data_IF_296338079664
#
_entry.id   IF_296338079664
#
_cell.length_a   1.000
_cell.length_b   1.000
_cell.length_c   1.000
_cell.angle_alpha   90.00
_cell.angle_beta   90.00
_cell.angle_gamma   90.00
#
_symmetry.space_group_name_H-M   'P 1'
#
loop_
_entity.id
_entity.type
_entity.pdbx_description
1 polymer ?
#
# COMPACT_ATOMS: atom_id res chain seq x y z
N UNK A 1 -33.11 23.39 4.29
CA UNK A 1 -32.73 21.81 4.01
C UNK A 1 -31.19 21.35 4.49
N UNK A 2 -30.86 20.55 5.28
CA UNK A 2 -29.90 20.27 5.79
C UNK A 2 -28.78 19.75 4.03
N UNK A 3 -27.82 20.31 3.59
CA UNK A 3 -26.83 19.82 2.39
C UNK A 3 -26.36 18.58 2.44
N UNK A 4 -26.85 17.89 3.97
CA UNK A 4 -26.14 16.68 3.63
C UNK A 4 -26.66 15.32 3.54
N UNK A 5 -27.73 15.42 3.10
CA UNK A 5 -29.08 14.49 3.01
C UNK A 5 -29.21 15.19 1.60
N UNK A 6 -29.68 13.93 0.63
CA UNK A 6 -30.59 13.90 -0.27
C UNK A 6 -31.75 13.81 0.12
N UNK A 7 -33.05 14.50 -0.68
CA UNK A 7 -34.35 14.07 -0.19
C UNK A 7 -35.03 13.08 0.53
N UNK A 8 -34.10 11.60 -0.02
CA UNK A 8 -33.96 10.28 0.80
C UNK A 8 -32.94 9.99 2.06
N UNK A 9 -32.96 10.91 2.21
CA UNK A 9 -31.84 10.56 3.73
C UNK A 9 -30.86 9.73 3.35
N UNK A 10 -30.16 9.64 2.31
CA UNK A 10 -28.77 9.07 1.92
C UNK A 10 -27.50 10.24 1.69
N UNK A 11 -26.51 10.07 2.12
CA UNK A 11 -25.07 11.28 1.63
C UNK A 11 -25.00 11.20 0.56
N UNK A 12 -24.05 12.00 0.38
CA UNK A 12 -23.88 13.04 -1.15
C UNK A 12 -22.98 12.04 -1.78
N UNK A 13 -22.62 11.00 -1.12
CA UNK A 13 -21.97 9.76 -1.92
C UNK A 13 -22.72 8.19 -2.34
N UNK A 14 -24.35 8.52 -1.67
CA UNK A 14 -25.63 7.72 -1.71
C UNK A 14 -25.41 6.48 -0.49
N UNK A 15 -24.32 6.64 0.24
CA UNK A 15 -24.05 5.90 1.22
C UNK A 15 -24.94 5.94 2.43
N UNK A 16 -25.73 5.36 3.41
CA UNK A 16 -25.84 5.57 4.97
C UNK A 16 -25.37 6.14 5.55
N UNK A 17 -25.32 6.64 6.37
CA UNK A 17 -24.79 7.70 7.41
C UNK A 17 -23.69 6.25 8.34
N UNK A 18 -24.63 4.76 8.82
CA UNK A 18 -23.21 3.60 9.35
C UNK A 18 -22.90 3.43 8.40
N UNK A 19 -22.75 3.34 7.10
CA UNK A 19 -22.08 2.67 6.28
C UNK A 19 -21.15 2.61 5.66
N UNK A 20 -19.97 2.02 5.89
CA UNK A 20 -18.25 1.91 5.67
C UNK A 20 -18.39 1.93 4.31
N UNK A 21 -17.39 2.93 3.15
CA UNK A 21 -16.81 2.65 2.25
C UNK A 21 -16.34 1.52 1.50
N UNK A 22 -16.33 0.79 0.20
CA UNK A 22 -16.43 -0.10 -0.02
C UNK A 22 -14.80 -0.30 0.03
N UNK A 23 -13.84 -2.08 0.12
CA UNK A 23 -12.72 -2.13 1.23
C UNK A 23 -12.30 -2.98 -0.21
N UNK A 24 -11.54 -2.67 -0.84
CA UNK A 24 -10.87 -3.45 -2.20
C UNK A 24 -9.21 -3.86 -1.13
N UNK A 25 -8.66 -4.90 -1.04
CA UNK A 25 -8.19 -5.16 -0.37
C UNK A 25 -7.23 -6.50 -1.46
N UNK A 26 -6.01 -6.47 -1.80
CA UNK A 26 -4.71 -7.33 -2.33
C UNK A 26 -3.95 -7.33 -1.95
N UNK A 27 -4.00 -8.39 -0.46
CA UNK A 27 -2.45 -9.51 -0.25
C UNK A 27 -1.43 -9.94 -1.34
N UNK A 28 -0.44 -9.93 -1.27
CA UNK A 28 0.80 -10.28 -1.95
C UNK A 28 0.83 -10.03 -3.78
N UNK A 29 1.22 -8.84 -4.11
CA UNK A 29 1.76 -8.39 -5.33
C UNK A 29 3.55 -8.85 -5.42
N UNK A 30 3.80 -8.44 -6.49
CA UNK A 30 5.35 -8.18 -6.80
C UNK A 30 6.02 -7.23 -5.32
N UNK A 31 6.98 -8.08 -4.79
CA UNK A 31 7.54 -7.37 -4.01
C UNK A 31 9.26 -6.83 -4.42
N UNK A 32 9.18 -5.23 -3.96
CA UNK A 32 10.33 -4.52 -4.28
C UNK A 32 11.71 -5.82 -3.40
N UNK A 33 12.92 -5.81 -4.26
CA UNK A 33 13.89 -6.27 -3.44
C UNK A 33 13.99 -6.19 -1.85
N UNK A 34 14.36 -7.05 -1.02
CA UNK A 34 13.85 -7.29 0.03
C UNK A 34 12.76 -6.80 1.08
N UNK A 35 11.64 -6.77 0.27
CA UNK A 35 10.33 -6.52 1.12
C UNK A 35 9.71 -7.72 1.13
N UNK A 36 9.40 -8.26 2.42
CA UNK A 36 8.68 -9.48 3.19
C UNK A 36 7.77 -9.64 2.82
N UNK A 37 6.58 -8.49 2.90
CA UNK A 37 5.40 -8.44 3.06
C UNK A 37 5.15 -7.39 2.59
N UNK A 38 3.82 -7.20 1.57
CA UNK A 38 2.98 -6.29 0.84
C UNK A 38 1.45 -6.71 0.32
N UNK A 39 0.59 -5.07 0.99
CA UNK A 39 -0.34 -5.40 0.94
C UNK A 39 -0.82 -4.06 0.02
N UNK A 40 -2.22 -4.09 -0.64
CA UNK A 40 -2.53 -2.74 -1.33
C UNK A 40 -3.95 -2.71 -0.79
N UNK A 41 -4.04 -1.60 -0.03
CA UNK A 41 -5.67 -1.52 0.52
C UNK A 41 -6.48 0.08 -0.19
N UNK A 42 -7.71 -0.10 -0.73
CA UNK A 42 -8.17 1.18 -1.02
C UNK A 42 -10.08 0.94 -0.18
N UNK A 43 -9.36 2.04 0.35
CA UNK A 43 -10.80 2.35 1.26
C UNK A 43 -12.01 3.85 0.40
N UNK A 44 -13.20 3.44 -0.14
CA UNK A 44 -13.38 4.09 -1.62
C UNK A 44 -12.14 4.32 -2.82
N UNK A 45 -12.45 5.76 -2.45
CA UNK A 45 -10.87 6.52 -3.02
C UNK A 45 -9.78 6.79 -2.77
N UNK A 46 -9.46 6.23 -1.13
CA UNK A 46 -8.25 6.85 -0.44
C UNK A 46 -7.58 5.39 -0.92
N UNK A 47 -6.60 5.13 -1.17
CA UNK A 47 -5.44 4.58 -1.49
C UNK A 47 -4.18 4.23 -0.92
N UNK A 48 -3.86 3.22 -0.28
CA UNK A 48 -2.53 2.93 0.40
C UNK A 48 -1.70 1.53 -0.07
N UNK A 49 -0.62 1.62 -0.14
CA UNK A 49 0.39 0.57 -0.65
C UNK A 49 1.52 0.83 0.83
N UNK A 50 1.50 -0.74 1.31
CA UNK A 50 2.31 -1.10 2.48
C UNK A 50 3.21 -2.07 1.92
N UNK A 51 4.61 -1.71 2.18
CA UNK A 51 5.42 -2.66 2.16
C UNK A 51 6.23 -2.95 3.95
N UNK A 52 6.05 -4.66 4.23
CA UNK A 52 7.07 -4.62 5.53
C UNK A 52 8.25 -5.63 5.03
N UNK A 53 9.11 -4.88 5.95
CA UNK A 53 10.89 -5.38 5.50
C UNK A 53 11.06 -5.80 6.83
N UNK A 54 11.00 -7.19 7.35
CA UNK A 54 11.86 -8.15 8.15
C UNK A 54 10.93 -8.12 9.07
N UNK A 55 11.32 -9.36 10.11
CA UNK A 55 11.78 -8.80 11.15
C UNK A 55 13.81 -8.81 10.27
N UNK A 56 14.60 -7.45 10.63
CA UNK A 56 16.18 -7.59 10.22
C UNK A 56 16.82 -7.25 11.49
N UNK A 57 18.09 -7.82 11.49
CA UNK A 57 18.89 -7.08 12.35
C UNK A 57 19.31 -5.46 12.38
N UNK A 58 19.19 -4.68 13.26
CA UNK A 58 19.01 -3.58 13.94
C UNK A 58 19.88 -3.03 13.56
N UNK A 59 20.59 -2.45 12.29
CA UNK A 59 21.91 -1.71 11.99
C UNK A 59 22.24 -0.68 12.94
N UNK A 60 21.83 -0.54 13.58
CA UNK A 60 22.25 0.49 14.67
C UNK A 60 22.25 0.47 16.28
N UNK A 61 23.62 0.05 16.69
CA UNK A 61 23.42 -0.58 18.20
C UNK A 61 22.56 0.51 19.19
N UNK A 62 22.41 1.62 18.96
CA UNK A 62 21.61 2.58 19.60
C UNK A 62 20.34 2.58 19.43
N UNK A 63 19.75 1.61 18.45
CA UNK A 63 18.56 1.63 18.09
C UNK A 63 17.67 0.39 18.55
N UNK A 64 19.05 -0.59 19.38
CA UNK A 64 18.66 -2.41 19.53
C UNK A 64 18.04 -2.12 20.87
N UNK A 65 16.68 -2.88 20.66
CA UNK A 65 15.92 -3.13 22.11
C UNK A 65 16.23 -4.91 22.27
N UNK A 66 17.08 -5.14 23.83
CA UNK A 66 17.59 -6.17 23.93
C UNK A 66 16.35 -7.27 23.50
N UNK A 67 15.54 -6.92 24.44
CA UNK A 67 14.64 -7.92 24.91
C UNK A 67 13.33 -7.52 24.09
N UNK A 68 13.28 -6.72 22.77
CA UNK A 68 11.76 -7.01 22.25
C UNK A 68 12.38 -6.36 20.63
N UNK A 69 11.36 -6.54 19.40
CA UNK A 69 11.97 -5.86 18.01
C UNK A 69 11.61 -4.33 18.43
N UNK A 70 12.32 -3.51 17.78
CA UNK A 70 12.02 -2.14 17.29
C UNK A 70 11.17 -2.08 16.04
N UNK A 71 9.83 -1.53 15.98
CA UNK A 71 8.82 -1.25 14.55
C UNK A 71 9.05 0.08 14.85
N UNK A 72 9.37 0.20 12.88
CA UNK A 72 9.72 1.87 12.43
C UNK A 72 8.45 1.62 11.20
N UNK A 73 8.20 2.88 11.17
CA UNK A 73 7.12 3.00 9.97
C UNK A 73 7.65 4.67 9.33
N UNK A 74 7.57 4.76 8.40
CA UNK A 74 7.85 5.64 7.19
C UNK A 74 6.33 5.75 6.84
N UNK A 75 5.72 7.04 6.36
CA UNK A 75 4.72 7.66 5.54
C UNK A 75 5.20 8.65 5.01
N UNK A 76 4.71 7.80 3.41
CA UNK A 76 5.28 8.45 2.36
C UNK A 76 3.81 8.86 1.50
N UNK A 77 4.49 10.53 0.87
CA UNK A 77 3.17 11.15 0.63
C UNK A 77 3.77 11.83 -0.83
N UNK A 78 3.38 11.48 -2.18
CA UNK A 78 4.58 11.88 -3.15
C UNK A 78 5.57 12.14 -3.05
N UNK A 79 6.32 13.21 -2.69
CA UNK A 79 7.35 12.92 -2.23
C UNK A 79 7.92 13.74 -1.09
N UNK A 80 6.88 13.90 -0.20
CA UNK A 80 6.85 14.63 1.55
C UNK A 80 6.45 13.68 2.29
N UNK A 81 7.42 13.19 3.50
CA UNK A 81 7.17 12.21 4.73
C UNK A 81 5.90 13.01 5.71
N UNK A 82 5.57 12.18 6.13
CA UNK A 82 4.44 12.80 7.31
C UNK A 82 5.00 11.75 8.64
N UNK A 83 5.91 12.56 9.53
CA UNK A 83 6.27 11.71 10.62
C UNK A 83 4.92 11.67 11.93
N UNK A 84 4.05 12.42 12.03
CA UNK A 84 3.07 12.74 12.60
C UNK A 84 2.63 11.15 12.48
N UNK A 85 1.54 11.09 11.39
CA UNK A 85 1.30 10.23 10.62
C UNK A 85 1.94 9.08 11.21
N UNK A 86 3.29 8.89 10.57
CA UNK A 86 4.22 7.70 10.98
C UNK A 86 4.18 7.39 12.77
N UNK A 87 4.73 8.10 14.04
CA UNK A 87 4.44 7.87 14.81
C UNK A 87 3.32 7.41 15.11
N UNK A 88 2.25 7.90 15.21
CA UNK A 88 0.71 7.14 15.36
C UNK A 88 0.85 5.44 14.93
N UNK A 89 1.00 5.43 13.71
CA UNK A 89 0.90 4.26 13.18
C UNK A 89 1.94 3.20 14.36
N UNK A 90 3.33 3.77 14.43
CA UNK A 90 4.28 3.31 15.05
C UNK A 90 3.65 2.77 16.31
N UNK A 91 3.01 3.30 17.43
CA UNK A 91 2.54 3.20 18.45
C UNK A 91 1.18 1.87 18.68
N UNK A 92 0.38 2.15 17.57
CA UNK A 92 -0.57 1.37 17.40
C UNK A 92 0.00 -0.14 16.84
N UNK A 93 1.27 0.06 15.82
CA UNK A 93 1.66 -1.45 15.88
C UNK A 93 2.12 -2.06 16.92
N UNK A 94 3.20 -1.31 17.80
CA UNK A 94 3.46 -2.21 18.97
C UNK A 94 3.11 -2.43 20.01
N UNK A 95 1.67 -2.55 19.77
CA UNK A 95 0.90 -3.16 20.45
C UNK A 95 -0.16 -4.13 19.84
N UNK A 96 0.26 -4.35 18.49
CA UNK A 96 -0.43 -5.32 17.82
C UNK A 96 0.46 -6.48 17.31
N UNK A 97 1.77 -6.41 17.60
CA UNK A 97 2.22 -6.95 16.77
C UNK A 97 3.16 -7.68 17.95
N UNK A 98 3.51 -8.82 18.21
CA UNK A 98 4.40 -9.50 19.23
C UNK A 98 5.89 -9.22 19.36
N UNK A 99 5.92 -8.53 19.72
CA UNK A 99 7.65 -7.63 19.32
C UNK A 99 8.80 -8.48 20.44
N UNK A 100 8.12 -9.09 21.34
CA UNK A 100 8.57 -9.70 22.46
C UNK A 100 9.19 -11.04 21.53
N UNK A 101 8.46 -11.34 20.87
CA UNK A 101 9.34 -12.70 19.45
C UNK A 101 10.39 -12.99 19.24
N UNK A 102 11.11 -11.01 18.73
CA UNK A 102 11.88 -10.75 17.49
C UNK A 102 13.14 -9.88 18.58
N UNK A 103 13.70 -10.52 20.02
CA UNK A 103 14.93 -9.49 20.24
C UNK A 103 16.08 -8.72 19.09
N UNK A 104 16.08 -7.98 19.68
CA UNK A 104 17.36 -7.32 18.64
C UNK A 104 16.47 -7.10 16.89
N UNK A 105 16.01 -7.40 16.75
CA UNK A 105 15.30 -7.51 15.37
C UNK A 105 14.35 -5.62 15.10
N UNK A 106 14.47 -5.24 13.79
CA UNK A 106 13.85 -4.40 13.52
C UNK A 106 12.83 -4.46 12.47
N UNK A 107 11.84 -4.73 12.79
CA UNK A 107 10.23 -4.66 11.59
C UNK A 107 9.94 -3.35 11.48
N UNK A 108 10.00 -2.89 9.94
CA UNK A 108 9.92 -1.99 8.83
C UNK A 108 8.93 -1.78 8.24
N UNK A 109 8.10 -0.67 8.06
CA UNK A 109 6.71 -1.07 7.76
C UNK A 109 6.86 0.72 6.94
N UNK A 110 6.51 0.58 5.27
CA UNK A 110 6.81 1.88 4.67
C UNK A 110 5.18 2.06 3.71
N UNK A 111 4.47 2.94 4.66
CA UNK A 111 3.34 3.14 3.93
C UNK A 111 3.63 4.43 2.44
N UNK A 112 2.76 3.84 0.99
CA UNK A 112 3.05 4.58 0.20
C UNK A 112 1.44 5.27 0.29
N UNK A 113 1.07 6.57 0.22
CA UNK A 113 -0.29 7.13 0.26
C UNK A 113 -0.14 7.57 -1.10
N UNK A 114 -0.92 6.99 -1.75
CA UNK A 114 -1.39 6.56 -3.13
C UNK A 114 -2.14 8.08 -3.69
N UNK A 115 -3.40 7.72 -2.86
CA UNK A 115 -4.56 8.42 -3.01
C UNK A 115 -5.45 8.92 -1.41
N UNK A 116 -5.27 10.08 -1.32
CA UNK A 116 -6.17 10.45 0.51
C UNK A 116 -7.42 10.80 0.10
N UNK A 117 -8.51 10.98 -0.27
CA UNK A 117 -9.66 10.88 -0.24
C UNK A 117 -10.82 10.67 1.44
N UNK A 118 -9.96 11.23 2.59
CA UNK A 118 -10.30 11.15 3.70
C UNK A 118 -10.18 9.75 4.40
N UNK A 119 -10.17 9.70 5.81
CA UNK A 119 -9.86 9.11 7.06
C UNK A 119 -8.55 8.29 6.81
N UNK A 120 -7.55 8.66 6.20
CA UNK A 120 -6.17 8.51 5.83
C UNK A 120 -5.30 7.92 7.18
N UNK A 121 -5.84 8.04 8.36
CA UNK A 121 -5.01 6.92 9.21
C UNK A 121 -5.42 6.01 9.67
N UNK A 122 -6.74 6.10 9.33
CA UNK A 122 -7.60 4.34 9.43
C UNK A 122 -7.09 4.06 8.20
N UNK A 123 -6.74 3.97 6.68
CA UNK A 123 -6.44 3.44 5.39
C UNK A 123 -5.18 2.89 5.75
N UNK A 124 -4.51 3.79 6.29
CA UNK A 124 -2.55 3.55 6.93
C UNK A 124 -2.81 2.34 7.70
N UNK A 125 -3.72 2.47 9.11
CA UNK A 125 -3.30 1.43 9.73
C UNK A 125 -4.13 0.05 9.27
N UNK A 126 -4.95 -0.12 8.51
CA UNK A 126 -5.40 -1.46 7.85
C UNK A 126 -4.25 -1.63 7.04
N UNK A 127 -4.12 -0.87 6.24
CA UNK A 127 -2.97 -1.49 5.14
C UNK A 127 -1.69 -2.24 6.00
N UNK A 128 -1.43 -1.58 6.89
CA UNK A 128 0.32 -1.88 7.86
C UNK A 128 -0.23 -2.99 8.38
N UNK A 129 -1.55 -3.28 8.90
CA UNK A 129 -2.13 -4.77 9.68
C UNK A 129 -1.78 -5.86 8.77
N UNK A 130 -2.35 -5.60 7.46
CA UNK A 130 -2.03 -6.32 6.09
C UNK A 130 -1.04 -6.71 5.50
N UNK A 131 -0.15 -5.98 5.34
CA UNK A 131 1.24 -6.07 5.09
C UNK A 131 2.40 -7.10 5.98
N UNK A 132 1.85 -7.01 7.40
CA UNK A 132 2.51 -7.38 8.16
C UNK A 132 1.79 -9.03 8.23
N UNK A 133 0.65 -9.59 8.13
CA UNK A 133 -0.28 -10.43 7.86
C UNK A 133 0.63 -11.55 6.97
N UNK A 134 1.08 -10.67 5.53
CA UNK A 134 1.43 -11.06 4.21
C UNK A 134 2.84 -11.38 4.51
N UNK A 135 3.76 -10.42 5.35
CA UNK A 135 4.90 -10.64 6.00
C UNK A 135 5.26 -11.72 6.65
N UNK A 136 4.05 -12.44 7.37
CA UNK A 136 3.74 -13.61 8.12
C UNK A 136 5.00 -13.14 9.53
N UNK A 137 4.20 -12.25 10.15
CA UNK A 137 4.51 -11.48 11.36
C UNK A 137 3.70 -11.86 12.20
N UNK A 138 3.76 -12.43 13.62
CA UNK A 138 3.26 -12.92 14.61
C UNK A 138 2.65 -11.77 14.75
N UNK A 139 1.11 -11.25 15.21
CA UNK A 139 0.51 -10.20 15.29
C UNK A 139 -0.55 -11.01 16.72
N UNK A 140 -0.81 -10.22 17.70
CA UNK A 140 -1.67 -10.60 18.77
C UNK A 140 -3.41 -10.84 18.03
N UNK A 141 -3.12 -9.85 16.54
CA UNK A 141 -4.39 -9.89 15.72
C UNK A 141 -4.14 -8.76 14.82
N UNK A 142 -5.14 -9.24 13.90
CA UNK A 142 -5.85 -8.13 12.66
C UNK A 142 -6.02 -6.72 13.42
N UNK A 143 -5.51 -5.98 13.01
CA UNK A 143 -6.16 -4.68 13.47
C UNK A 143 -7.01 -4.27 12.23
N UNK A 144 -8.16 -3.78 12.88
CA UNK A 144 -8.97 -2.81 12.21
C UNK A 144 -9.69 -1.47 12.70
N UNK A 145 -8.93 -0.74 11.87
CA UNK A 145 -9.02 1.21 12.05
C UNK A 145 -10.37 1.62 11.22
N UNK A 146 -10.91 2.24 11.53
CA UNK A 146 -12.09 3.59 11.19
C UNK A 146 -11.96 4.61 11.73
N UNK A 147 -12.64 5.87 11.33
CA UNK A 147 -12.77 6.88 11.54
C UNK A 147 -14.40 7.09 11.49
N UNK A 148 -15.00 7.51 12.91
CA UNK A 148 -16.03 8.30 12.65
C UNK A 148 -15.95 9.78 12.59
N UNK A 149 -17.21 10.35 12.30
CA UNK A 149 -16.97 12.07 12.38
C UNK A 149 -19.05 12.27 12.82
N UNK A 150 -19.03 13.89 13.67
CA UNK A 150 -19.87 14.22 13.81
C UNK A 150 -20.15 15.08 12.76
N UNK A 151 -21.63 15.17 11.95
CA UNK A 151 -21.39 15.82 10.53
C UNK A 151 -23.25 16.14 11.01
N UNK A 152 -23.29 17.23 11.26
CA UNK A 152 -24.81 17.67 11.55
C UNK A 152 -25.81 17.16 12.58
N UNK A 153 -25.19 16.89 13.79
CA UNK A 153 -25.71 15.99 14.97
C UNK A 153 -26.09 14.37 14.30
N UNK A 154 -25.52 14.32 13.26
CA UNK A 154 -25.02 12.69 12.97
C UNK A 154 -24.31 12.09 13.12
N UNK A 155 -23.71 11.00 13.25
CA UNK A 155 -22.34 10.40 13.28
C UNK A 155 -22.25 9.14 12.04
N UNK A 156 -21.28 10.11 11.29
CA UNK A 156 -20.93 9.25 10.10
C UNK A 156 -20.12 8.58 10.09
N UNK A 157 -19.85 7.18 9.14
CA UNK A 157 -18.97 6.11 9.62
C UNK A 157 -18.15 6.33 8.09
N UNK A 158 -16.99 6.06 8.66
CA UNK A 158 -15.86 6.36 7.19
C UNK A 158 -16.23 7.87 6.64
N UNK A 159 -15.74 8.68 6.67
CA UNK A 159 -15.66 10.36 6.03
C UNK A 159 -14.75 9.93 5.10
N UNK A 160 -15.90 11.09 4.03
CA UNK A 160 -14.82 11.36 3.06
C UNK A 160 -13.99 12.27 2.97
N UNK A 161 -13.38 13.07 2.12
CA UNK A 161 -12.42 13.73 2.70
C UNK A 161 -13.28 15.54 2.78
N UNK A 162 -14.16 15.17 1.88
CA UNK A 162 -15.63 16.27 2.36
C UNK A 162 -16.26 16.72 3.00
N UNK A 163 -16.58 15.60 3.93
CA UNK A 163 -17.12 15.24 5.11
C UNK A 163 -15.90 15.44 6.60
N UNK A 164 -14.78 15.19 6.25
CA UNK A 164 -13.97 15.14 7.03
C UNK A 164 -13.39 16.84 7.04
N UNK A 165 -13.22 17.81 6.28
CA UNK A 165 -13.07 19.36 6.02
C UNK A 165 -14.05 19.81 7.07
N UNK A 166 -15.40 19.23 6.74
CA UNK A 166 -16.79 19.94 7.20
C UNK A 166 -16.83 19.43 8.56
N UNK A 167 -16.46 18.28 9.04
CA UNK A 167 -16.30 17.23 10.74
C UNK A 167 -15.60 17.85 11.40
N UNK A 168 -14.01 18.34 10.77
CA UNK A 168 -13.10 18.70 11.89
C UNK A 168 -13.74 20.26 12.32
N UNK A 169 -14.74 20.88 11.79
CA UNK A 169 -15.47 21.62 12.78
C UNK A 169 -16.48 21.39 13.67
N UNK A 170 -16.25 20.50 13.81
CA UNK A 170 -17.05 19.62 15.30
C UNK A 170 -16.21 18.39 15.68
N UNK A 171 -16.04 17.03 15.29
CA UNK A 171 -15.54 16.36 15.33
C UNK A 171 -15.17 15.10 14.74
N UNK A 172 -13.81 14.61 14.58
CA UNK A 172 -13.63 13.14 14.22
C UNK A 172 -12.87 12.32 14.60
N UNK A 173 -13.50 10.96 15.10
CA UNK A 173 -12.57 10.31 15.86
C UNK A 173 -12.33 9.00 15.16
N UNK A 174 -10.84 8.80 15.18
CA UNK A 174 -10.02 7.66 14.35
C UNK A 174 -9.95 6.74 15.46
N UNK A 175 -10.56 5.45 15.72
CA UNK A 175 -10.22 4.21 16.48
C UNK A 175 -9.23 3.12 15.68
N UNK A 176 -8.33 2.37 16.52
CA UNK A 176 -8.14 1.05 15.90
C UNK A 176 -8.43 -0.02 17.09
N UNK A 177 -8.72 -1.11 16.44
CA UNK A 177 -9.27 -1.79 17.50
C UNK A 177 -8.92 -3.54 17.02
N UNK A 178 -8.84 -4.40 18.18
CA UNK A 178 -7.88 -5.60 17.72
C UNK A 178 -9.70 -5.88 17.95
N UNK A 179 -10.26 -7.18 17.29
CA UNK A 179 -11.66 -7.76 16.94
C UNK A 179 -11.74 -8.64 18.13
N UNK A 180 -10.72 -9.88 17.87
CA UNK A 180 -11.10 -10.87 18.91
C UNK A 180 -10.55 -10.70 20.77
N UNK A 181 -9.83 -9.56 20.93
CA UNK A 181 -9.82 -9.07 22.00
C UNK A 181 -10.70 -8.13 22.54
N UNK A 182 -11.11 -7.72 21.53
CA UNK A 182 -12.44 -5.62 21.39
C UNK A 182 -11.64 -5.23 21.99
N UNK A 183 -10.11 -4.88 22.31
CA UNK A 183 -9.34 -3.90 22.64
C UNK A 183 -9.62 -2.95 21.66
N UNK A 184 -9.45 -1.44 22.42
CA UNK A 184 -9.47 -0.08 21.65
C UNK A 184 -7.34 -0.07 22.01
N UNK A 185 -6.70 -0.32 20.90
CA UNK A 185 -5.62 0.36 20.71
C UNK A 185 -5.15 1.80 20.41
N UNK A 186 -5.71 2.45 19.38
CA UNK A 186 -5.29 3.65 19.84
C UNK A 186 -6.57 4.56 19.19
N UNK A 187 -6.77 5.58 19.49
CA UNK A 187 -8.04 6.95 19.13
C UNK A 187 -7.33 8.14 19.29
N UNK A 188 -7.86 8.61 18.23
CA UNK A 188 -7.58 10.32 17.81
C UNK A 188 -8.90 10.67 17.54
N UNK A 189 -9.21 11.63 18.49
CA UNK A 189 -9.67 12.94 18.45
C UNK A 189 -9.42 14.03 18.14
N UNK A 190 -9.98 14.42 16.51
CA UNK A 190 -9.29 15.79 16.12
C UNK A 190 -10.74 16.47 16.09
N UNK A 191 -11.02 17.80 16.49
CA UNK A 191 -12.05 18.38 16.64
C UNK A 191 -12.46 19.54 17.96
N UNK A 192 -13.68 20.35 17.63
CA UNK A 192 -13.73 20.95 19.24
C UNK A 192 -14.04 20.23 19.98
N UNK A 193 -13.86 20.97 21.14
CA UNK A 193 -14.41 19.97 22.40
C UNK A 193 -15.78 19.92 22.61
N UNK A 194 -16.22 18.57 22.34
CA UNK A 194 -17.53 18.02 22.69
C UNK A 194 -18.06 17.78 24.14
N UNK A 195 -19.37 17.51 24.47
CA UNK A 195 -20.23 17.50 25.24
C UNK A 195 -19.98 16.10 25.83
N UNK A 196 -19.85 15.68 26.73
CA UNK A 196 -20.00 14.17 27.17
C UNK A 196 -20.42 13.54 26.46
N UNK A 197 -22.20 13.57 26.99
CA UNK A 197 -22.83 12.49 25.87
C UNK A 197 -22.83 12.18 24.76
N UNK A 198 -22.00 13.32 23.73
CA UNK A 198 -22.39 13.33 22.38
C UNK A 198 -20.63 12.39 21.92
N UNK A 199 -19.84 12.69 23.23
CA UNK A 199 -18.41 12.04 22.90
C UNK A 199 -18.58 10.19 22.92
N UNK A 200 -19.45 9.81 23.82
CA UNK A 200 -20.15 8.45 24.60
C UNK A 200 -20.54 8.06 23.15
N UNK A 201 -21.62 8.72 22.65
CA UNK A 201 -22.59 8.44 21.47
C UNK A 201 -21.17 7.87 19.93
N UNK A 202 -20.51 9.16 20.18
CA UNK A 202 -19.60 9.15 18.64
C UNK A 202 -18.10 8.23 18.92
N UNK A 203 -17.77 7.98 20.40
CA UNK A 203 -16.89 6.65 20.52
C UNK A 203 -17.64 5.31 20.44
N UNK A 204 -18.77 5.25 21.07
CA UNK A 204 -19.48 4.18 20.61
C UNK A 204 -19.13 3.46 19.30
N UNK A 205 -19.65 4.43 18.70
CA UNK A 205 -20.03 4.31 16.99
C UNK A 205 -18.59 3.98 16.15
N UNK A 206 -17.92 4.85 16.53
CA UNK A 206 -16.63 4.81 16.06
C UNK A 206 -15.92 3.15 16.78
N UNK A 207 -16.37 2.36 17.42
CA UNK A 207 -15.73 0.91 18.07
C UNK A 207 -16.72 0.65 17.22
N UNK A 208 -18.13 0.54 16.92
CA UNK A 208 -18.56 0.05 15.78
C UNK A 208 -18.39 -0.09 14.28
N UNK A 209 -17.58 0.94 13.73
CA UNK A 209 -17.16 1.13 12.68
C UNK A 209 -16.32 0.60 12.52
N UNK A 210 -14.72 0.30 13.31
CA UNK A 210 -13.55 0.07 13.47
C UNK A 210 -13.63 -1.96 13.30
N UNK A 211 -14.74 -1.86 14.07
CA UNK A 211 -15.28 -3.60 14.31
C UNK A 211 -15.69 -3.89 13.25
N UNK A 212 -16.56 -3.22 12.37
CA UNK A 212 -17.19 -3.67 10.87
C UNK A 212 -15.92 -3.57 10.02
N UNK A 213 -14.92 -2.55 9.80
CA UNK A 213 -14.10 -2.85 9.43
C UNK A 213 -12.79 -3.73 9.21
N UNK A 214 -13.15 -4.48 10.71
CA UNK A 214 -11.62 -5.42 10.81
C UNK A 214 -12.45 -6.80 10.65
N UNK A 215 -13.96 -6.79 10.85
CA UNK A 215 -14.41 -7.67 9.99
C UNK A 215 -14.37 -7.84 8.45
N UNK A 216 -14.67 -6.80 7.59
CA UNK A 216 -14.22 -7.01 6.44
C UNK A 216 -12.71 -7.54 5.79
N UNK A 217 -11.94 -6.78 6.48
CA UNK A 217 -10.37 -7.47 6.12
C UNK A 217 -10.36 -8.90 6.90
N UNK A 218 -10.46 -9.09 8.15
CA UNK A 218 -10.48 -10.36 8.18
C UNK A 218 -11.27 -11.75 7.07
N UNK A 219 -12.10 -11.19 6.55
CA UNK A 219 -12.76 -11.95 5.37
C UNK A 219 -12.02 -11.91 4.04
N UNK A 220 -11.76 -10.82 3.76
CA UNK A 220 -10.84 -10.50 2.00
C UNK A 220 -9.73 -11.32 2.68
N UNK A 221 -8.52 -10.83 3.94
CA UNK A 221 -7.71 -12.25 4.25
C UNK A 221 -7.86 -14.08 3.97
N UNK A 222 -9.23 -14.35 4.23
CA UNK A 222 -9.29 -15.43 4.34
C UNK A 222 -9.84 -15.74 2.86
N UNK A 223 -10.42 -15.34 2.29
CA UNK A 223 -10.84 -15.17 0.89
C UNK A 223 -9.31 -15.39 0.13
N UNK A 224 -8.53 -14.69 -0.07
CA UNK A 224 -7.32 -14.49 -0.59
C UNK A 224 -6.56 -15.98 -0.18
N UNK A 225 -6.27 -16.08 1.04
CA UNK A 225 -5.80 -17.33 1.45
C UNK A 225 -6.18 -18.68 1.44
N UNK A 226 -7.48 -18.56 0.42
CA UNK A 226 -8.19 -19.65 -0.03
C UNK A 226 -8.36 -19.67 -1.12
N UNK A 227 -7.92 -18.76 -1.86
CA UNK A 227 -7.70 -18.43 -3.66
C UNK A 227 -6.21 -18.97 -3.61
N UNK A 228 -5.48 -18.80 -2.79
CA UNK A 228 -3.85 -19.05 -3.05
C UNK A 228 -3.94 -20.52 -2.60
N UNK A 229 -4.66 -21.13 -1.84
CA UNK A 229 -4.46 -22.85 -1.74
C UNK A 229 -5.13 -23.44 -2.48
N UNK A 230 -6.12 -23.01 -3.29
CA UNK A 230 -7.00 -23.26 -4.59
C UNK A 230 -6.03 -23.18 -6.04
N UNK A 231 -5.08 -22.31 -5.85
CA UNK A 231 -4.24 -22.25 -7.01
C UNK A 231 -3.17 -23.47 -6.62
N UNK A 232 -2.71 -23.58 -5.44
CA UNK A 232 -1.51 -24.63 -4.91
C UNK A 232 -1.71 -25.77 -5.27
N UNK A 233 -2.93 -26.15 -4.94
CA UNK A 233 -3.69 -27.74 -5.14
C UNK A 233 -3.84 -28.56 -6.51
N UNK A 234 -4.29 -26.90 -7.55
CA UNK A 234 -4.56 -27.30 -8.78
C UNK A 234 -3.29 -27.17 -9.79
N UNK A 235 -1.82 -26.59 -8.82
CA UNK A 235 -1.07 -27.18 -9.66
C UNK A 235 -0.26 -28.68 -9.14
N UNK A 236 -0.59 -28.82 -7.90
CA UNK A 236 -0.19 -30.27 -7.61
C UNK A 236 -0.58 -31.51 -7.78
N UNK A 237 -2.25 -30.76 -9.03
CA UNK A 237 -2.69 -32.02 -9.68
C UNK A 237 -2.12 -32.34 -11.15
N UNK A 238 -1.49 -31.67 -11.46
CA UNK A 238 -0.92 -31.82 -12.83
C UNK A 238 0.28 -32.58 -12.59
N UNK A 239 0.12 -33.98 -12.74
CA UNK A 239 1.79 -34.74 -12.89
C UNK A 239 2.30 -34.25 -13.93
N UNK A 240 3.82 -34.37 -13.57
CA UNK A 240 4.82 -33.43 -14.56
C UNK A 240 5.00 -34.49 -15.43
N UNK A 241 5.06 -34.01 -16.77
CA UNK A 241 5.17 -35.07 -17.84
C UNK A 241 6.28 -35.23 -17.89
N UNK A 242 6.98 -36.63 -18.15
CA UNK A 242 8.46 -36.96 -18.44
C UNK A 242 8.67 -36.90 -19.61
N UNK A 243 9.37 -35.32 -20.34
CA UNK A 243 10.22 -35.27 -21.46
C UNK A 243 11.42 -35.00 -21.21
N UNK A 244 12.46 -36.17 -21.85
CA UNK A 244 13.70 -36.52 -21.98
C UNK A 244 14.10 -35.18 -22.78
N UNK A 245 14.60 -33.68 -21.81
CA UNK A 245 15.70 -33.43 -23.02
C UNK A 245 16.13 -32.03 -22.24
N UNK A 246 17.65 -31.67 -22.61
CA UNK A 246 18.35 -30.97 -21.63
C UNK A 246 17.99 -29.54 -22.86
N UNK A 247 17.07 -28.64 -22.05
CA UNK A 247 17.42 -27.05 -22.27
C UNK A 247 16.15 -26.32 -21.10
N UNK A 248 16.79 -25.33 -20.61
CA UNK A 248 16.37 -24.08 -19.83
C UNK A 248 15.45 -23.44 -20.11
N UNK A 249 14.03 -24.33 -20.35
CA UNK A 249 12.76 -23.32 -20.21
C UNK A 249 11.80 -24.07 -19.60
N UNK A 250 12.01 -23.36 -18.31
CA UNK A 250 10.69 -23.22 -17.17
C UNK A 250 10.86 -22.45 -16.91
N UNK A 251 11.17 -21.45 -16.68
CA UNK A 251 10.91 -19.97 -16.74
C UNK A 251 9.83 -18.94 -17.21
N UNK A 252 9.18 -19.37 -18.63
CA UNK A 252 8.17 -18.89 -19.52
C UNK A 252 6.67 -19.28 -19.33
N UNK A 253 6.70 -20.28 -18.53
CA UNK A 253 4.95 -20.26 -18.20
C UNK A 253 4.54 -20.21 -17.09
N UNK A 254 5.32 -19.81 -15.82
CA UNK A 254 5.36 -18.86 -14.59
C UNK A 254 5.24 -17.20 -14.77
N UNK A 255 5.68 -17.05 -15.73
CA UNK A 255 5.38 -15.51 -16.13
C UNK A 255 3.93 -15.10 -16.47
N UNK A 256 2.91 -16.20 -16.94
CA UNK A 256 1.62 -15.80 -17.55
C UNK A 256 0.78 -15.42 -16.44
N UNK A 257 0.88 -15.94 -15.19
CA UNK A 257 0.11 -15.20 -14.00
C UNK A 257 0.33 -13.44 -13.77
N UNK A 258 1.70 -13.56 -14.12
CA UNK A 258 1.52 -12.23 -13.70
C UNK A 258 1.18 -10.50 -14.65
N UNK A 259 -0.21 -10.90 -14.58
CA UNK A 259 -1.07 -9.47 -15.45
C UNK A 259 -1.99 -8.96 -14.14
N UNK A 260 -1.91 -9.17 -13.16
CA UNK A 260 -2.90 -8.22 -11.35
C UNK A 260 -2.14 -7.25 -11.64
N UNK A 261 -2.21 -6.25 -12.70
CA UNK A 261 -1.45 -4.80 -12.47
C UNK A 261 -2.03 -4.65 -13.67
N UNK A 262 -3.65 -3.97 -13.71
CA UNK A 262 -3.70 -2.94 -14.87
C UNK A 262 -3.14 -1.69 -14.48
N UNK A 263 -1.99 -1.04 -14.48
CA UNK A 263 -1.49 0.29 -14.49
C UNK A 263 -1.51 1.46 -15.90
N UNK A 264 -3.28 1.06 -16.36
CA UNK A 264 -3.39 2.25 -17.22
C UNK A 264 -3.46 3.31 -16.95
N UNK A 265 -3.29 3.86 -15.49
CA UNK A 265 -2.88 4.65 -14.56
C UNK A 265 -1.69 5.38 -14.28
N UNK A 266 -1.69 6.50 -14.64
CA UNK A 266 0.02 6.97 -15.05
C UNK A 266 0.32 7.33 -12.99
N UNK A 267 -0.16 6.33 -12.33
CA UNK A 267 0.63 6.41 -10.94
C UNK A 267 1.97 5.29 -10.71
N UNK A 268 2.06 4.22 -11.36
CA UNK A 268 3.01 3.83 -11.64
C UNK A 268 4.53 4.79 -12.26
N UNK A 269 3.86 5.59 -13.23
CA UNK A 269 4.56 7.16 -13.93
C UNK A 269 4.39 8.05 -13.11
N UNK A 270 3.68 8.20 -11.46
CA UNK A 270 4.02 9.13 -10.66
C UNK A 270 4.73 8.51 -8.97
N UNK A 271 5.12 7.02 -9.30
CA UNK A 271 6.06 6.58 -8.58
C UNK A 271 7.78 7.25 -8.40
N UNK A 272 7.50 8.04 -10.06
CA UNK A 272 8.16 9.24 -10.49
C UNK A 272 9.39 9.62 -9.26
N UNK A 273 10.24 10.30 -9.66
CA UNK A 273 10.77 11.48 -9.20
C UNK A 273 11.53 11.72 -8.29
N UNK A 274 11.51 10.54 -7.11
CA UNK A 274 12.80 10.66 -6.40
C UNK A 274 14.27 11.10 -7.38
N UNK A 275 14.87 11.37 -6.92
CA UNK A 275 16.09 11.95 -8.09
C UNK A 275 17.06 11.10 -8.23
N UNK A 276 17.44 9.83 -8.33
CA UNK A 276 18.04 8.86 -8.66
C UNK A 276 17.70 7.55 -9.11
N UNK A 277 18.69 7.51 -10.28
CA UNK A 277 18.55 6.74 -11.92
C UNK A 277 17.78 7.06 -12.73
N UNK A 278 18.21 8.39 -12.99
CA UNK A 278 18.00 8.43 -15.08
C UNK A 278 19.33 8.08 -15.31
N UNK A 279 19.25 6.61 -16.15
CA UNK A 279 20.40 6.79 -16.94
C UNK A 279 21.22 8.18 -17.52
N UNK A 280 21.85 8.08 -17.15
CA UNK A 280 22.55 9.66 -17.99
C UNK A 280 23.34 9.44 -19.44
N UNK A 281 23.50 10.66 -20.38
CA UNK A 281 23.58 10.65 -21.77
C UNK A 281 24.35 9.34 -22.07
N UNK A 282 25.60 9.40 -21.48
CA UNK A 282 26.73 8.21 -21.35
C UNK A 282 26.41 6.75 -21.20
N UNK A 283 25.56 6.98 -20.34
CA UNK A 283 25.30 4.76 -20.31
C UNK A 283 24.49 4.73 -21.31
N UNK A 284 23.48 5.58 -21.73
CA UNK A 284 23.23 4.96 -23.22
C UNK A 284 23.75 4.49 -24.61
N UNK A 285 24.73 5.67 -24.74
CA UNK A 285 25.48 5.82 -25.52
C UNK A 285 26.76 4.57 -25.70
N UNK A 286 26.66 3.70 -24.51
CA UNK A 286 27.54 2.67 -24.11
C UNK A 286 26.46 2.10 -24.55
N UNK A 287 25.73 1.75 -24.17
CA UNK A 287 24.73 0.60 -24.64
C UNK A 287 24.43 0.65 -25.82
N UNK A 288 24.39 1.67 -26.72
CA UNK A 288 24.47 1.84 -28.31
C UNK A 288 25.83 1.25 -28.91
N UNK A 289 26.77 1.51 -28.08
CA UNK A 289 28.34 0.87 -28.61
C UNK A 289 28.31 -0.84 -28.72
N UNK A 290 27.23 -1.10 -28.04
CA UNK A 290 27.74 -2.53 -27.64
C UNK A 290 26.53 -3.18 -28.73
N UNK A 291 25.71 -2.47 -28.95
CA UNK A 291 24.67 -2.91 -30.22
C UNK A 291 24.96 -2.91 -31.52
N UNK A 292 25.92 -2.07 -31.53
CA UNK A 292 26.88 -1.73 -32.98
C UNK A 292 27.86 -2.79 -32.77
N UNK A 293 28.58 -3.18 -32.39
CA UNK A 293 29.23 -3.68 -31.84
C UNK A 293 28.71 -5.50 -32.39
N UNK A 294 27.95 -6.17 -31.49
CA UNK A 294 27.32 -7.27 -32.13
C UNK A 294 26.42 -7.74 -33.20
N UNK A 295 25.87 -6.22 -33.93
CA UNK A 295 25.12 -6.43 -35.03
C UNK A 295 25.58 -5.35 -35.95
N UNK A 296 27.24 -5.52 -36.62
CA UNK A 296 27.24 -3.96 -37.58
C UNK A 296 26.19 -3.87 -38.96
N UNK A 297 26.18 -2.97 -39.55
CA UNK A 297 25.39 -2.01 -40.47
C UNK A 297 24.06 -2.13 -40.22
N UNK A 298 23.36 -2.07 -39.30
CA UNK A 298 22.34 -2.06 -38.46
C UNK A 298 21.45 -0.03 -39.35
N UNK A 299 20.29 0.24 -39.84
CA UNK A 299 19.98 1.46 -40.02
C UNK A 299 19.83 2.15 -38.37
N UNK A 300 20.20 3.65 -38.55
CA UNK A 300 19.68 4.45 -37.68
C UNK A 300 18.29 4.16 -36.65
N UNK A 301 16.96 3.75 -37.95
CA UNK A 301 15.73 3.42 -37.77
C UNK A 301 15.72 1.80 -36.83
N UNK A 302 16.26 0.90 -37.37
CA UNK A 302 16.54 -0.38 -37.15
C UNK A 302 17.19 -0.28 -35.27
N UNK A 303 18.30 0.83 -35.17
CA UNK A 303 19.15 0.82 -34.15
C UNK A 303 18.19 1.45 -32.86
N UNK A 304 17.22 2.92 -33.30
CA UNK A 304 16.21 3.14 -32.68
C UNK A 304 15.15 2.09 -31.66
N UNK A 305 14.65 1.34 -33.05
CA UNK A 305 13.77 0.14 -32.87
C UNK A 305 14.56 -0.81 -31.88
N UNK A 306 16.03 -1.25 -31.85
CA UNK A 306 16.39 -2.11 -31.26
C UNK A 306 16.20 -1.36 -29.46
N UNK A 307 16.98 -0.58 -29.39
CA UNK A 307 16.72 0.54 -28.48
C UNK A 307 15.59 0.56 -27.57
N UNK A 308 14.37 0.96 -28.29
CA UNK A 308 13.02 0.59 -27.90
C UNK A 308 12.53 -0.82 -27.88
N UNK A 309 13.21 -1.81 -27.96
CA UNK A 309 12.62 -3.16 -27.38
C UNK A 309 13.77 -3.40 -25.97
N UNK A 310 14.66 -2.70 -25.31
CA UNK A 310 15.26 -2.75 -24.39
C UNK A 310 15.07 -1.77 -23.51
N UNK A 311 14.72 -0.72 -23.93
CA UNK A 311 13.73 0.17 -22.98
C UNK A 311 12.65 0.55 -23.28
N UNK A 312 11.72 1.09 -22.38
CA UNK A 312 10.33 1.79 -22.10
C UNK A 312 10.42 2.63 -23.34
N UNK A 313 9.45 3.36 -24.68
CA UNK A 313 9.08 4.31 -25.43
C UNK A 313 8.82 5.28 -24.40
N UNK A 314 8.74 5.47 -23.69
CA UNK A 314 8.42 6.90 -22.64
C UNK A 314 10.02 7.01 -22.12
N UNK A 315 11.17 6.53 -21.83
CA UNK A 315 11.94 6.76 -21.36
C UNK A 315 13.26 7.57 -22.48
N UNK A 316 12.76 6.94 -23.62
CA UNK A 316 13.41 7.25 -24.90
C UNK A 316 12.61 8.86 -25.25
N UNK A 317 11.65 8.83 -25.49
CA UNK A 317 10.72 10.23 -26.06
C UNK A 317 11.24 11.79 -25.30
N UNK A 318 11.66 11.08 -23.67
CA UNK A 318 11.98 12.38 -23.34
C UNK A 318 13.97 12.46 -23.30
N UNK A 319 14.05 12.07 -24.52
CA UNK A 319 15.48 11.99 -24.70
C UNK A 319 16.19 13.10 -25.38
N UNK A 320 16.86 13.70 -25.46
CA UNK A 320 17.69 15.18 -26.72
C UNK A 320 18.10 14.19 -27.97
N UNK A 321 17.36 13.41 -28.41
CA UNK A 321 17.53 12.66 -29.38
C UNK A 321 18.87 13.61 -30.39
N UNK A 322 18.72 15.25 -30.81
CA UNK A 322 20.01 15.98 -31.57
C UNK A 322 20.96 15.79 -30.27
N UNK A 323 21.39 15.82 -29.48
CA UNK A 323 22.69 16.26 -28.45
C UNK A 323 23.07 14.26 -28.29
N UNK A 324 22.40 13.73 -29.02
CA UNK A 324 22.59 12.07 -29.14
C UNK A 324 23.52 11.77 -30.00
N UNK A 325 22.91 12.18 -30.81
CA UNK A 325 22.98 12.35 -32.76
C UNK A 325 24.61 13.41 -32.83
N UNK A 326 25.22 13.87 -32.20
CA UNK A 326 25.73 14.73 -32.17
C UNK A 326 27.23 13.93 -31.30
N UNK A 327 27.03 13.25 -30.06
CA UNK A 327 28.11 12.55 -29.30
C UNK A 327 28.35 11.52 -30.35
N UNK A 328 27.32 10.93 -30.87
CA UNK A 328 27.42 9.44 -31.57
C UNK A 328 27.87 10.02 -33.10
N UNK A 329 28.25 10.88 -33.76
CA UNK A 329 28.84 11.55 -34.70
C UNK A 329 28.03 10.61 -36.41
N UNK A 330 26.60 10.41 -36.28
CA UNK A 330 25.81 9.99 -37.26
C UNK A 330 24.66 10.66 -37.00
#
# INVERSE_FOLDING_TARGET
>A
MDVWFDVSGLRKDGRKPRELRAMDVKLGGPKPPNVDGCAWLRMGLTSVLAHCIGPSETKRRSDEVQDAARVSCTVVRGRREDPELATTVVRTLETAVLVDAFPRATISVVLHVLADEGSRLACCLNAASLALVDAGIPMRDCLGAAAAGLVADEVFFDLTRDEERRASAKARFTVAVLPRSRRVVSAHLDGAPLETSTFEKLLSRAIDAATLAANRLAQATRDHVGEAIQMRDATAATPPSRTNGRSTDTEEVVLLEKMIYDVKSAYFASFLSSSKHLPTTDEVVEALGDIKKKTPGLSPEDLAAALRTKYPSWLLDDMNWTELAEKMGD
#
